data_IF_577104990106
#
_entry.id   IF_577104990106
#
_cell.length_a   1.000
_cell.length_b   1.000
_cell.length_c   1.000
_cell.angle_alpha   90.00
_cell.angle_beta   90.00
_cell.angle_gamma   90.00
#
_symmetry.space_group_name_H-M   'P 1'
#
loop_
_entity.id
_entity.type
_entity.pdbx_description
1 polymer ?
#
# COMPACT_ATOMS: atom_id res chain seq x y z
N UNK A 1 22.28 0.66 -10.26
CA UNK A 1 21.20 -0.31 -11.13
C UNK A 1 20.54 -1.06 -10.38
N UNK A 2 19.50 -1.10 -10.28
CA UNK A 2 18.48 -2.31 -9.62
C UNK A 2 18.39 -3.36 -9.81
N UNK A 3 18.59 -4.23 -8.70
CA UNK A 3 18.86 -5.55 -8.68
C UNK A 3 17.59 -5.84 -7.82
N UNK A 4 17.36 -6.78 -8.72
CA UNK A 4 15.88 -7.26 -7.81
C UNK A 4 16.21 -8.55 -7.62
N UNK A 5 16.08 -9.10 -5.98
CA UNK A 5 16.64 -10.73 -5.66
C UNK A 5 15.42 -10.97 -4.93
N UNK A 6 14.55 -12.24 -5.29
CA UNK A 6 13.64 -13.30 -5.08
C UNK A 6 14.10 -13.70 -3.87
N UNK A 7 13.12 -13.64 -2.72
CA UNK A 7 12.87 -14.68 -1.37
C UNK A 7 12.24 -15.60 -1.38
N UNK A 8 12.06 -16.57 -0.84
CA UNK A 8 10.59 -17.46 -0.70
C UNK A 8 10.55 -17.14 0.59
N UNK A 9 9.17 -16.59 0.82
CA UNK A 9 8.52 -16.61 2.06
C UNK A 9 8.28 -17.16 2.73
N UNK A 10 8.03 -18.64 2.38
CA UNK A 10 7.55 -19.55 2.82
C UNK A 10 6.11 -19.92 3.62
N UNK A 11 5.45 -18.79 3.13
CA UNK A 11 3.84 -18.82 3.39
C UNK A 11 3.35 -19.75 2.75
N UNK A 12 2.10 -20.22 3.42
CA UNK A 12 1.15 -21.64 2.97
C UNK A 12 0.29 -21.21 2.25
N UNK A 13 -0.17 -19.71 1.91
CA UNK A 13 -1.32 -19.08 1.11
C UNK A 13 -0.75 -17.91 0.94
N UNK A 14 -1.04 -17.16 0.21
CA UNK A 14 -1.45 -15.91 -0.31
C UNK A 14 -1.39 -15.05 0.61
N UNK A 15 0.16 -14.16 0.26
CA UNK A 15 0.76 -12.96 1.30
C UNK A 15 0.37 -11.86 0.68
N UNK A 16 -0.85 -11.37 1.91
CA UNK A 16 -1.22 -9.50 1.63
C UNK A 16 -0.98 -8.38 1.60
N UNK A 17 -0.29 -8.12 2.57
CA UNK A 17 1.39 -7.31 3.06
C UNK A 17 2.19 -7.43 3.42
N UNK A 18 3.44 -7.04 2.88
CA UNK A 18 4.63 -6.25 3.49
C UNK A 18 4.64 -5.23 4.23
N UNK A 19 5.62 -5.24 5.60
CA UNK A 19 5.69 -4.01 6.05
C UNK A 19 7.86 -3.79 6.70
N UNK A 20 7.93 -2.87 6.16
CA UNK A 20 9.16 -2.28 6.27
C UNK A 20 9.53 -1.75 7.29
N UNK A 21 10.29 -1.91 8.66
CA UNK A 21 10.65 -1.25 9.95
C UNK A 21 11.46 0.09 9.49
N UNK A 22 11.17 1.06 10.57
CA UNK A 22 11.49 2.47 10.63
C UNK A 22 13.00 2.49 9.36
N UNK A 23 13.73 1.28 9.71
CA UNK A 23 15.68 1.42 9.33
C UNK A 23 15.53 1.01 7.90
N UNK A 24 14.47 0.11 7.50
CA UNK A 24 14.82 -0.68 6.63
C UNK A 24 15.66 -2.07 6.45
N UNK A 25 15.62 -2.33 7.79
CA UNK A 25 16.44 -3.91 7.84
C UNK A 25 15.82 -5.00 8.36
N UNK A 26 14.71 -4.78 8.71
CA UNK A 26 13.68 -5.65 8.96
C UNK A 26 12.15 -5.87 8.31
N UNK A 27 11.86 -6.73 7.83
CA UNK A 27 10.43 -6.81 7.45
C UNK A 27 9.45 -7.28 7.67
N UNK A 28 7.83 -7.60 8.14
CA UNK A 28 7.62 -8.23 8.16
C UNK A 28 6.09 -8.36 7.82
N UNK A 29 5.86 -9.85 7.00
CA UNK A 29 5.01 -10.33 5.62
C UNK A 29 3.89 -11.14 6.50
N UNK A 30 2.65 -10.67 5.71
CA UNK A 30 0.93 -11.47 6.60
C UNK A 30 0.25 -12.14 6.01
N UNK A 31 -0.28 -13.40 5.67
CA UNK A 31 -0.62 -14.20 4.93
C UNK A 31 -2.54 -14.34 5.40
N UNK A 32 -3.21 -14.99 4.24
CA UNK A 32 -4.44 -16.29 4.11
C UNK A 32 -4.27 -17.30 5.07
N UNK A 33 -2.43 -17.73 4.96
CA UNK A 33 -2.56 -19.00 5.94
C UNK A 33 -2.35 -18.53 7.72
N UNK A 34 -2.84 -17.42 8.04
CA UNK A 34 -3.41 -17.13 9.07
C UNK A 34 -1.96 -16.72 9.96
N UNK A 35 -0.55 -16.02 9.52
CA UNK A 35 0.53 -15.80 10.17
C UNK A 35 1.19 -14.82 9.64
N UNK A 36 2.01 -13.81 10.30
CA UNK A 36 3.00 -13.14 10.54
C UNK A 36 4.02 -13.73 10.38
N UNK A 37 4.84 -13.72 9.49
CA UNK A 37 6.70 -13.73 9.26
C UNK A 37 7.51 -12.48 9.66
N UNK A 38 8.36 -12.17 10.59
CA UNK A 38 9.14 -11.64 10.46
C UNK A 38 10.78 -11.98 9.94
N UNK A 39 11.28 -10.70 9.23
CA UNK A 39 12.54 -11.16 8.73
C UNK A 39 13.22 -9.99 8.91
N UNK A 40 14.46 -10.56 9.16
CA UNK A 40 15.86 -9.35 9.11
C UNK A 40 16.97 -9.64 8.38
N UNK A 41 17.28 -8.59 7.51
CA UNK A 41 18.05 -8.85 6.85
C UNK A 41 19.63 -8.70 7.68
N UNK A 42 20.80 -9.56 6.89
CA UNK A 42 22.26 -9.59 7.33
C UNK A 42 22.94 -8.52 6.81
N UNK A 43 23.99 -8.15 6.98
CA UNK A 43 24.77 -7.10 6.90
C UNK A 43 25.48 -7.54 4.91
N UNK A 44 25.44 -9.23 4.68
CA UNK A 44 25.55 -9.14 3.10
C UNK A 44 24.31 -8.82 2.30
N UNK A 45 23.21 -8.58 2.82
CA UNK A 45 22.21 -8.18 2.36
C UNK A 45 20.65 -8.97 2.34
N UNK A 46 21.14 -10.72 2.44
CA UNK A 46 20.24 -11.49 2.48
C UNK A 46 19.02 -11.64 3.70
N UNK A 47 18.01 -12.15 3.25
CA UNK A 47 16.78 -11.91 3.92
C UNK A 47 16.47 -13.13 5.18
N UNK A 48 16.71 -13.50 6.03
CA UNK A 48 16.32 -14.52 6.78
C UNK A 48 15.10 -14.27 7.55
N UNK A 49 14.07 -15.59 7.66
CA UNK A 49 13.63 -15.12 8.85
C UNK A 49 13.37 -15.55 10.51
N UNK A 50 13.09 -14.68 11.00
CA UNK A 50 13.63 -14.51 12.47
C UNK A 50 12.66 -15.03 13.68
N UNK A 51 11.28 -14.78 12.76
CA UNK A 51 10.26 -15.05 13.73
C UNK A 51 8.68 -15.78 12.23
N UNK A 52 8.07 -16.58 12.72
CA UNK A 52 6.82 -17.31 12.93
C UNK A 52 6.10 -17.69 13.48
N UNK A 53 4.50 -17.30 13.20
CA UNK A 53 3.74 -17.24 14.40
C UNK A 53 2.55 -17.08 13.63
N UNK A 54 1.19 -17.81 14.27
CA UNK A 54 -0.05 -17.64 13.60
C UNK A 54 -0.97 -16.72 14.59
N UNK A 55 -1.43 -15.68 14.12
CA UNK A 55 -2.07 -14.54 14.84
C UNK A 55 -3.32 -14.42 14.89
N UNK A 56 -3.91 -14.87 13.85
CA UNK A 56 -5.49 -14.69 13.93
C UNK A 56 -6.21 -15.83 13.09
N UNK A 57 -7.37 -15.75 13.57
CA UNK A 57 -8.15 -16.96 13.16
C UNK A 57 -9.04 -16.95 11.64
N UNK A 58 -8.42 -15.98 10.90
CA UNK A 58 -8.60 -15.81 9.40
C UNK A 58 -7.79 -14.80 8.77
N UNK A 59 -8.03 -14.42 7.69
CA UNK A 59 -6.84 -13.80 6.80
C UNK A 59 -6.40 -12.83 7.21
N UNK A 60 -4.93 -12.66 7.38
CA UNK A 60 -4.26 -11.29 7.79
C UNK A 60 -4.00 -10.34 6.47
N UNK A 61 -4.89 -9.52 6.92
CA UNK A 61 -4.51 -8.31 5.85
C UNK A 61 -3.65 -7.57 5.39
N UNK A 62 -3.07 -7.12 6.99
CA UNK A 62 -2.39 -5.97 6.87
C UNK A 62 -1.43 -5.88 8.03
N UNK A 63 -0.08 -5.56 7.99
CA UNK A 63 0.48 -5.51 8.80
C UNK A 63 1.58 -4.18 8.99
N UNK A 64 1.52 -3.32 9.84
CA UNK A 64 2.35 -2.53 10.25
C UNK A 64 3.36 -1.99 11.43
N UNK A 65 4.60 -1.37 11.32
CA UNK A 65 5.91 -1.47 12.33
C UNK A 65 5.47 0.25 12.84
N UNK A 66 5.18 -0.21 14.57
CA UNK A 66 5.42 1.09 15.20
C UNK A 66 6.70 2.01 14.95
N UNK A 67 6.68 3.34 15.26
CA UNK A 67 7.76 3.85 15.22
C UNK A 67 9.04 3.59 16.52
N UNK A 68 9.97 3.06 16.16
CA UNK A 68 11.01 2.78 17.03
C UNK A 68 11.28 3.39 18.70
N UNK A 69 10.68 4.71 18.75
CA UNK A 69 10.76 5.13 19.80
C UNK A 69 9.28 4.66 21.01
N UNK A 70 8.53 3.37 20.17
CA UNK A 70 7.77 2.78 21.25
C UNK A 70 8.60 1.25 21.37
N UNK A 71 9.16 0.89 21.21
CA UNK A 71 9.81 0.04 21.07
C UNK A 71 9.42 -1.11 19.39
N UNK A 72 9.82 -2.34 19.86
CA UNK A 72 10.06 -3.49 18.60
C UNK A 72 8.52 -3.59 18.68
N UNK A 73 7.76 -2.78 17.89
CA UNK A 73 5.78 -3.03 17.88
C UNK A 73 5.43 -3.24 16.63
N UNK A 74 4.44 -4.34 16.62
CA UNK A 74 3.72 -4.55 15.27
C UNK A 74 2.11 -4.31 15.39
N UNK A 75 1.64 -4.43 14.39
CA UNK A 75 -0.32 -3.97 14.26
C UNK A 75 -0.68 -5.51 13.24
N UNK A 76 -1.52 -6.12 13.76
CA UNK A 76 -1.65 -6.69 12.07
C UNK A 76 -3.06 -6.56 12.10
N UNK A 77 -4.32 -6.83 11.02
CA UNK A 77 -5.78 -6.93 10.91
C UNK A 77 -5.81 -7.87 10.05
N UNK A 78 -7.50 -8.51 10.19
CA UNK A 78 -7.62 -9.84 9.84
C UNK A 78 -9.34 -9.79 9.23
N UNK A 79 -9.32 -10.92 8.59
CA UNK A 79 -10.91 -11.01 7.90
C UNK A 79 -11.35 -11.59 9.42
N UNK A 80 -10.96 -11.77 10.35
CA UNK A 80 -11.59 -12.65 11.84
C UNK A 80 -12.53 -10.87 12.04
N UNK A 81 -12.14 -10.11 11.78
CA UNK A 81 -12.83 -9.14 12.53
C UNK A 81 -11.86 -8.37 13.10
N UNK A 82 -10.97 -8.87 14.03
CA UNK A 82 -10.44 -7.93 14.79
C UNK A 82 -8.79 -7.93 14.25
N UNK A 83 -8.05 -6.78 15.13
CA UNK A 83 -6.91 -6.25 14.92
C UNK A 83 -5.62 -6.98 15.91
N UNK A 84 -4.63 -7.07 15.79
CA UNK A 84 -3.90 -7.38 16.93
C UNK A 84 -2.41 -6.74 17.48
N UNK A 85 -1.97 -6.40 18.44
CA UNK A 85 -0.71 -5.23 18.55
C UNK A 85 0.39 -6.10 19.57
N UNK A 86 1.28 -6.69 18.67
CA UNK A 86 2.54 -7.60 19.11
C UNK A 86 3.63 -6.65 19.45
N UNK A 87 4.50 -7.12 20.48
CA UNK A 87 5.58 -6.94 20.90
C UNK A 87 6.50 -8.19 20.58
N UNK A 88 7.90 -7.27 20.35
CA UNK A 88 9.20 -8.18 20.50
C UNK A 88 10.00 -8.51 21.97
N UNK A 89 9.89 -9.26 22.62
CA UNK A 89 10.92 -9.60 23.37
C UNK A 89 11.79 -10.71 23.05
N UNK A 90 12.94 -9.25 22.75
CA UNK A 90 14.42 -10.05 22.90
C UNK A 90 14.65 -11.07 24.10
N UNK A 91 14.91 -12.16 24.37
CA UNK A 91 15.50 -12.84 25.37
C UNK A 91 16.91 -12.88 25.78
N UNK A 92 17.38 -12.64 27.37
CA UNK A 92 18.84 -12.70 27.45
C UNK A 92 18.82 -14.05 27.33
N UNK A 93 19.64 -14.31 26.20
CA UNK A 93 20.43 -15.86 25.91
C UNK A 93 21.14 -16.38 26.85
N UNK A 94 20.48 -17.27 27.69
CA UNK A 94 21.80 -17.84 28.84
C UNK A 94 21.20 -19.77 28.59
N UNK A 95 20.57 -20.18 27.43
CA UNK A 95 20.53 -21.69 27.34
C UNK A 95 20.87 -22.08 25.78
N UNK A 96 21.05 -23.22 25.46
CA UNK A 96 21.46 -23.73 24.53
C UNK A 96 20.55 -23.35 23.03
N UNK A 97 19.26 -23.06 23.30
CA UNK A 97 18.39 -22.46 22.36
C UNK A 97 18.73 -21.18 22.08
N UNK A 98 19.51 -20.85 20.95
CA UNK A 98 19.87 -20.11 20.24
C UNK A 98 18.83 -18.60 20.26
N UNK A 99 18.97 -17.23 20.49
CA UNK A 99 17.82 -16.37 20.83
C UNK A 99 16.97 -15.92 19.73
N UNK A 100 16.25 -16.79 20.10
CA UNK A 100 14.78 -16.22 19.09
C UNK A 100 13.67 -15.65 19.70
N UNK A 101 13.80 -14.20 19.20
CA UNK A 101 12.62 -13.39 19.41
C UNK A 101 11.33 -13.96 19.55
N UNK A 102 11.19 -13.86 20.72
CA UNK A 102 8.98 -13.87 21.00
C UNK A 102 8.40 -12.91 20.40
N UNK A 103 7.75 -13.29 19.63
CA UNK A 103 6.60 -12.21 19.86
C UNK A 103 5.36 -12.52 20.65
N UNK A 104 5.11 -11.29 21.26
CA UNK A 104 4.05 -11.41 22.35
C UNK A 104 2.96 -10.90 22.01
N UNK A 105 1.58 -11.51 21.69
CA UNK A 105 0.27 -10.47 21.56
C UNK A 105 0.05 -9.94 23.10
N UNK A 106 -0.20 -8.39 23.15
CA UNK A 106 -0.02 -7.70 23.85
C UNK A 106 -1.49 -7.52 24.07
N UNK A 107 -2.41 -7.35 22.72
CA UNK A 107 -3.99 -6.92 23.11
C UNK A 107 -4.42 -7.19 22.01
N UNK A 108 -5.86 -7.61 22.19
CA UNK A 108 -6.77 -7.74 21.09
C UNK A 108 -7.72 -6.64 20.41
N UNK A 109 -7.99 -5.38 19.71
CA UNK A 109 -9.00 -4.83 19.49
C UNK A 109 -10.16 -5.55 18.33
N UNK A 110 -11.39 -5.84 19.48
CA UNK A 110 -12.67 -6.30 18.78
C UNK A 110 -13.83 -5.73 18.88
N UNK A 111 -13.46 -4.32 18.47
CA UNK A 111 -14.35 -3.21 18.72
C UNK A 111 -15.15 -3.39 16.90
N UNK A 112 -14.65 -3.80 15.87
CA UNK A 112 -14.88 -3.92 14.70
C UNK A 112 -16.11 -5.32 14.79
N UNK A 113 -17.36 -4.96 14.17
CA UNK A 113 -17.74 -5.78 13.36
C UNK A 113 -17.99 -6.80 11.89
N UNK A 114 -17.00 -5.95 11.75
CA UNK A 114 -16.92 -6.80 10.53
C UNK A 114 -15.13 -6.86 9.74
N UNK A 115 -15.07 -7.35 8.72
CA UNK A 115 -13.15 -7.74 8.39
C UNK A 115 -12.71 -6.52 8.38
N UNK A 116 -11.63 -6.15 9.21
CA UNK A 116 -10.69 -5.06 9.62
C UNK A 116 -9.66 -5.25 8.20
N UNK A 117 -9.81 -4.30 7.20
CA UNK A 117 -9.59 -3.88 5.93
C UNK A 117 -7.49 -3.62 6.26
N UNK A 118 -7.42 -2.29 6.95
CA UNK A 118 -6.61 -2.23 7.34
C UNK A 118 -6.26 -1.28 8.24
N UNK A 119 -4.88 -1.50 8.81
CA UNK A 119 -4.12 -0.84 10.10
C UNK A 119 -3.06 0.16 9.79
N UNK A 120 -2.74 0.92 10.68
CA UNK A 120 -1.68 2.15 10.49
C UNK A 120 -1.42 2.40 12.01
N UNK A 121 0.07 2.41 12.13
CA UNK A 121 0.15 3.52 13.28
C UNK A 121 0.18 4.70 12.84
N UNK A 122 0.14 5.78 13.54
CA UNK A 122 0.08 7.49 13.34
C UNK A 122 1.55 7.56 13.67
N UNK A 123 1.59 9.12 12.94
CA UNK A 123 2.71 9.63 13.24
C UNK A 123 3.57 9.36 14.72
N UNK A 124 4.89 9.68 14.49
CA UNK A 124 5.52 9.94 16.13
C UNK A 124 5.05 10.75 17.18
N UNK A 125 4.73 11.69 16.33
CA UNK A 125 4.75 13.18 17.47
C UNK A 125 3.03 13.04 18.26
N UNK A 126 2.54 12.11 17.68
CA UNK A 126 0.77 12.04 18.15
C UNK A 126 0.40 11.02 19.52
N UNK A 127 1.52 10.08 19.58
CA UNK A 127 1.90 8.97 20.67
C UNK A 127 1.69 7.96 20.10
N UNK A 128 1.71 7.13 20.51
CA UNK A 128 1.45 5.31 20.04
C UNK A 128 -0.17 5.04 19.75
N UNK A 129 -0.54 5.72 18.54
CA UNK A 129 -1.78 5.79 17.99
C UNK A 129 -2.04 4.17 16.68
N UNK A 130 -2.81 3.74 16.89
CA UNK A 130 -3.27 3.03 15.77
C UNK A 130 -4.62 3.33 15.47
N UNK A 131 -4.79 3.43 13.82
CA UNK A 131 -6.13 3.43 13.53
C UNK A 131 -6.14 1.97 12.61
N UNK A 132 -7.29 1.92 12.79
CA UNK A 132 -8.07 0.87 11.98
C UNK A 132 -9.12 0.75 10.58
N UNK A 133 -8.99 0.54 9.73
CA UNK A 133 -10.60 0.57 9.12
C UNK A 133 -11.40 -0.56 8.79
N UNK A 134 -12.26 -0.33 8.58
CA UNK A 134 -13.30 -2.07 8.33
C UNK A 134 -14.16 -1.61 7.01
N UNK A 135 -14.55 -3.38 6.60
CA UNK A 135 -15.96 -3.19 5.59
C UNK A 135 -17.25 -2.45 6.13
N UNK A 136 -17.45 -2.44 7.74
CA UNK A 136 -18.51 -1.90 8.32
C UNK A 136 -18.67 -0.28 7.82
N UNK A 137 -17.62 -0.21 7.19
CA UNK A 137 -17.37 1.62 6.61
C UNK A 137 -17.33 2.41 8.14
N UNK A 138 -16.23 2.09 8.99
CA UNK A 138 -15.95 2.73 10.23
C UNK A 138 -14.50 2.55 10.04
N UNK A 139 -13.56 4.11 10.67
CA UNK A 139 -12.42 4.13 11.09
C UNK A 139 -12.46 4.02 12.45
N UNK A 140 -11.44 3.54 13.33
CA UNK A 140 -11.50 3.25 14.60
C UNK A 140 -10.00 3.95 15.05
N UNK A 141 -10.01 4.82 15.83
CA UNK A 141 -8.68 5.09 16.86
C UNK A 141 -8.36 4.91 17.72
N UNK A 142 -7.37 4.24 17.90
CA UNK A 142 -7.24 3.58 19.59
C UNK A 142 -5.48 4.36 19.79
N UNK A 143 -5.79 4.63 21.00
CA UNK A 143 -4.40 5.64 21.92
C UNK A 143 -3.56 4.42 22.95
N UNK A 144 -2.47 3.77 22.92
CA UNK A 144 -2.22 3.84 24.08
C UNK A 144 -1.73 4.39 25.36
N UNK A 145 -2.56 4.90 26.09
CA UNK A 145 -2.28 5.47 27.23
C UNK A 145 -0.88 5.51 28.04
N UNK A 146 -0.26 4.98 28.26
CA UNK A 146 0.46 4.51 28.70
C UNK A 146 1.73 3.29 27.91
N UNK A 147 2.68 3.91 27.30
CA UNK A 147 3.91 3.27 25.57
C UNK A 147 4.32 2.36 26.64
N UNK A 148 4.86 1.88 27.81
CA UNK A 148 5.31 1.03 28.84
C UNK A 148 4.17 -0.25 29.00
N UNK A 149 3.01 -0.21 28.64
CA UNK A 149 1.93 -0.73 29.02
C UNK A 149 1.08 -1.43 27.89
N UNK A 150 1.91 -2.04 26.54
CA UNK A 150 1.56 -2.22 25.65
C UNK A 150 -0.14 -3.25 25.65
N UNK A 151 -0.69 -3.73 26.46
CA UNK A 151 -1.69 -4.18 26.82
C UNK A 151 -3.02 -3.60 26.82
N UNK A 152 -2.75 -2.30 27.29
CA UNK A 152 -3.61 -1.68 27.69
C UNK A 152 -4.11 -0.24 26.08
N UNK A 153 -4.86 -0.08 25.54
CA UNK A 153 -5.51 0.86 24.47
C UNK A 153 -6.56 0.97 24.50
N UNK A 154 -7.12 2.36 24.54
CA UNK A 154 -8.12 3.11 24.76
C UNK A 154 -8.72 3.30 23.29
N UNK A 155 -10.39 3.02 23.36
CA UNK A 155 -11.18 3.49 21.57
C UNK A 155 -11.23 5.16 21.78
N UNK A 156 -10.27 5.93 20.98
CA UNK A 156 -10.69 7.44 21.55
C UNK A 156 -11.83 7.63 20.70
N UNK A 157 -11.38 7.78 19.04
CA UNK A 157 -12.53 7.94 17.90
C UNK A 157 -13.10 6.99 17.24
N UNK A 158 -14.30 7.24 16.60
CA UNK A 158 -15.50 6.18 15.69
C UNK A 158 -15.55 7.11 14.68
N UNK A 159 -14.88 6.83 13.61
CA UNK A 159 -15.41 7.73 12.51
C UNK A 159 -16.54 6.87 11.03
N UNK A 160 -17.74 7.30 10.83
CA UNK A 160 -18.24 6.40 10.39
C UNK A 160 -18.16 7.22 8.69
N UNK A 161 -17.63 6.86 7.67
CA UNK A 161 -17.50 6.55 6.22
C UNK A 161 -18.88 6.47 5.24
N UNK A 162 -20.06 6.42 6.25
CA UNK A 162 -21.09 5.45 5.28
C UNK A 162 -20.34 4.80 3.83
N UNK A 163 -19.63 4.20 3.49
CA UNK A 163 -19.11 3.34 2.51
C UNK A 163 -18.18 2.66 2.97
N UNK A 164 -17.92 0.93 2.54
CA UNK A 164 -17.16 0.48 2.79
C UNK A 164 -15.47 1.12 3.26
N UNK A 165 -14.69 0.72 3.94
CA UNK A 165 -13.72 1.21 4.17
C UNK A 165 -12.42 0.32 3.54
N UNK A 166 -11.86 0.37 2.56
CA UNK A 166 -10.21 -0.58 1.95
C UNK A 166 -9.18 -0.13 2.46
N UNK A 167 -9.07 0.85 2.79
CA UNK A 167 -7.80 1.81 3.07
C UNK A 167 -7.31 3.00 3.97
N UNK A 168 -6.54 3.03 4.61
CA UNK A 168 -6.18 4.42 5.04
C UNK A 168 -4.92 4.88 5.21
N UNK A 169 -4.57 6.21 5.08
CA UNK A 169 -3.48 6.42 5.21
C UNK A 169 -3.50 7.85 5.90
N UNK A 170 -2.58 7.73 7.56
CA UNK A 170 -2.30 9.17 8.12
C UNK A 170 -1.35 10.12 7.34
N UNK A 171 -1.94 11.44 7.53
CA UNK A 171 -1.03 12.52 6.67
C UNK A 171 0.29 12.32 7.79
N UNK A 172 1.91 11.80 6.88
CA UNK A 172 2.69 11.85 8.16
C UNK A 172 3.50 13.25 8.53
N UNK A 173 2.79 14.37 7.97
CA UNK A 173 3.19 15.68 8.73
C UNK A 173 3.57 16.00 9.88
N UNK A 174 4.80 16.08 10.32
CA UNK A 174 4.89 16.49 11.92
C UNK A 174 4.74 18.11 12.26
N UNK A 175 4.39 18.90 11.41
CA UNK A 175 4.28 20.34 11.00
C UNK A 175 2.83 20.86 12.33
N UNK A 176 3.21 21.61 13.26
CA UNK A 176 1.98 21.87 14.11
C UNK A 176 1.25 23.16 13.54
N UNK A 177 1.19 23.45 12.21
CA UNK A 177 0.73 24.35 11.27
C UNK A 177 -0.60 23.47 10.91
N UNK A 178 -0.14 22.30 11.05
CA UNK A 178 -1.74 21.52 10.33
C UNK A 178 -2.01 20.76 11.38
N UNK A 179 -3.50 20.96 11.78
CA UNK A 179 -3.99 19.59 12.76
C UNK A 179 -3.68 17.94 11.96
N UNK A 180 -4.11 17.26 12.61
CA UNK A 180 -3.82 15.41 12.26
C UNK A 180 -5.01 15.27 11.41
N UNK A 181 -4.51 14.97 10.47
CA UNK A 181 -5.34 14.46 9.38
C UNK A 181 -5.31 13.04 8.78
N UNK A 182 -6.16 12.16 8.28
CA UNK A 182 -6.35 10.76 7.75
C UNK A 182 -7.38 10.98 6.60
N UNK A 183 -6.71 10.13 5.65
CA UNK A 183 -7.48 9.64 4.33
C UNK A 183 -8.33 8.73 4.17
N UNK A 184 -9.56 8.15 3.83
CA UNK A 184 -9.52 7.66 3.84
C UNK A 184 -10.65 6.55 2.13
N UNK A 185 -10.01 5.63 1.99
CA UNK A 185 -10.29 5.00 1.14
C UNK A 185 -11.32 3.98 0.70
N UNK A 186 -12.89 3.75 -0.42
CA UNK A 186 -13.53 2.76 -0.32
C UNK A 186 -13.43 2.10 -1.56
N UNK A 187 -13.58 0.97 -1.59
CA UNK A 187 -13.96 -0.22 -2.62
C UNK A 187 -15.25 -0.63 -3.25
N UNK A 188 -16.17 -0.25 -2.30
CA UNK A 188 -17.32 -0.27 -2.89
C UNK A 188 -17.51 -0.15 -4.60
N UNK A 189 -18.15 -1.09 -4.91
CA UNK A 189 -17.91 -1.40 -6.24
C UNK A 189 -19.48 -0.42 -6.95
N UNK A 190 -20.02 -0.07 -6.03
CA UNK A 190 -21.73 0.69 -6.66
C UNK A 190 -21.03 2.03 -7.08
N UNK A 191 -21.40 2.27 -8.64
CA UNK A 191 -21.09 3.56 -9.10
C UNK A 191 -22.07 4.56 -8.80
N UNK A 192 -23.36 4.63 -8.48
CA UNK A 192 -24.16 5.64 -7.65
C UNK A 192 -23.69 6.27 -6.76
N UNK A 193 -22.74 5.78 -5.92
CA UNK A 193 -21.40 6.59 -4.84
C UNK A 193 -20.46 6.94 -5.42
N UNK A 194 -20.11 8.58 -5.83
CA UNK A 194 -19.65 9.58 -6.13
C UNK A 194 -18.56 9.63 -4.61
N UNK A 195 -17.20 9.96 -5.09
CA UNK A 195 -16.21 10.40 -3.91
C UNK A 195 -15.88 9.38 -3.19
N UNK A 196 -15.40 8.37 -3.66
CA UNK A 196 -14.88 7.17 -2.76
C UNK A 196 -13.73 7.18 -2.36
N UNK A 197 -12.96 8.32 -1.93
CA UNK A 197 -11.91 8.36 -1.15
C UNK A 197 -12.25 9.79 -0.15
N UNK A 198 -12.39 9.92 0.98
CA UNK A 198 -12.92 11.32 2.17
C UNK A 198 -11.72 11.82 3.45
N UNK A 199 -11.68 12.65 3.26
CA UNK A 199 -10.19 13.10 3.95
C UNK A 199 -11.30 13.67 5.42
N UNK A 200 -10.44 13.48 6.50
CA UNK A 200 -10.81 13.86 7.96
C UNK A 200 -9.73 14.36 8.29
N UNK A 201 -10.26 15.57 9.02
CA UNK A 201 -9.24 16.60 10.15
C UNK A 201 -9.52 16.50 11.55
N UNK A 202 -8.76 16.73 12.74
CA UNK A 202 -8.94 16.44 14.03
C UNK A 202 -9.18 18.04 14.27
N UNK A 203 -10.32 18.43 14.62
CA UNK A 203 -10.27 19.56 15.14
C UNK A 203 -10.61 19.59 16.77
N UNK A 204 -9.04 20.35 17.38
CA UNK A 204 -9.04 20.72 18.74
C UNK A 204 -10.22 20.83 19.62
N UNK A 205 -10.70 21.96 18.95
CA UNK A 205 -11.82 22.48 19.82
C UNK A 205 -12.80 21.79 20.03
N UNK A 206 -13.11 20.78 18.89
CA UNK A 206 -14.26 19.49 19.35
C UNK A 206 -14.19 18.22 19.64
N UNK A 207 -12.25 18.05 19.92
CA UNK A 207 -11.50 16.80 20.15
C UNK A 207 -12.41 15.69 19.15
N UNK A 208 -12.73 16.15 18.28
CA UNK A 208 -13.12 14.87 17.10
C UNK A 208 -12.83 15.34 15.68
N UNK A 209 -12.59 13.91 15.15
CA UNK A 209 -12.44 14.03 13.69
C UNK A 209 -13.68 14.74 12.65
N UNK A 210 -13.88 15.69 11.84
CA UNK A 210 -14.55 15.92 10.59
C UNK A 210 -14.14 15.62 9.41
N UNK A 211 -15.48 15.63 8.71
CA UNK A 211 -14.57 15.48 7.46
C UNK A 211 -14.59 16.66 6.98
N UNK A 212 -13.16 17.03 6.01
CA UNK A 212 -12.64 17.87 5.57
C UNK A 212 -12.74 18.09 4.26
N UNK A 213 -12.90 17.20 3.38
CA UNK A 213 -12.87 17.02 2.18
C UNK A 213 -13.39 15.84 1.46
N UNK A 214 -14.26 15.59 0.36
CA UNK A 214 -14.26 14.67 -0.62
C UNK A 214 -14.20 14.60 -1.68
N UNK A 215 -12.82 13.65 -1.83
CA UNK A 215 -12.67 14.03 -3.48
C UNK A 215 -13.51 13.05 -4.52
N UNK A 216 -14.67 13.85 -5.02
CA UNK A 216 -15.33 13.78 -6.19
C UNK A 216 -15.47 12.90 -7.38
N UNK A 217 -13.93 13.49 -7.89
CA UNK A 217 -13.59 13.26 -8.94
C UNK A 217 -12.96 11.29 -8.65
N UNK A 218 -13.23 10.84 -7.58
CA UNK A 218 -12.58 9.27 -7.37
C UNK A 218 -14.04 8.76 -7.17
N UNK A 219 -14.72 7.87 -8.36
CA UNK A 219 -15.66 7.40 -8.64
C UNK A 219 -15.33 5.85 -8.64
N UNK A 220 -14.06 5.52 -9.39
CA UNK A 220 -13.26 4.09 -9.34
C UNK A 220 -13.38 3.26 -7.93
N UNK A 221 -13.31 1.81 -7.27
CA UNK A 221 -13.02 1.19 -6.41
C UNK A 221 -11.35 1.75 -5.85
N UNK A 222 -11.15 1.68 -4.47
CA UNK A 222 -10.06 2.28 -4.12
C UNK A 222 -9.26 1.18 -3.66
N UNK A 223 -8.12 0.90 -3.52
CA UNK A 223 -7.84 -0.01 -3.49
C UNK A 223 -6.30 0.14 -2.93
N UNK A 224 -5.52 1.41 -2.68
CA UNK A 224 -4.81 1.85 -1.61
C UNK A 224 -4.35 3.51 -1.64
N UNK A 225 -4.14 4.14 -0.75
CA UNK A 225 -3.73 5.70 -0.76
C UNK A 225 -2.90 5.64 0.31
N UNK A 226 -1.91 7.07 -0.18
CA UNK A 226 -0.62 7.08 0.76
C UNK A 226 -0.38 8.62 0.88
N UNK A 227 -0.20 8.78 2.05
CA UNK A 227 -0.05 10.49 1.83
C UNK A 227 0.96 10.37 1.66
N UNK A 228 1.98 11.76 0.85
CA UNK A 228 3.62 11.40 0.42
C UNK A 228 3.77 12.58 1.98
N UNK A 229 4.94 12.27 2.62
CA UNK A 229 6.13 13.13 3.58
C UNK A 229 6.13 14.23 3.31
N UNK A 230 5.62 15.70 4.30
CA UNK A 230 5.37 16.87 3.79
C UNK A 230 7.58 17.24 4.21
N UNK A 231 8.03 17.29 3.58
CA UNK A 231 9.24 17.84 3.61
C UNK A 231 9.48 18.91 3.37
N UNK A 232 8.58 19.99 4.28
CA UNK A 232 9.19 21.97 3.71
C UNK A 232 7.79 22.28 2.64
N UNK A 233 7.11 21.65 2.09
CA UNK A 233 5.65 21.71 1.71
C UNK A 233 4.66 22.53 2.02
N UNK A 234 3.83 23.66 1.48
CA UNK A 234 3.15 24.04 2.25
C UNK A 234 1.61 23.74 1.74
N UNK A 235 1.41 22.73 1.06
CA UNK A 235 0.50 21.90 0.35
C UNK A 235 0.66 19.93 0.87
N UNK A 236 -0.14 19.35 0.31
CA UNK A 236 -0.51 18.21 1.10
C UNK A 236 -0.65 17.40 -0.29
N UNK A 237 0.43 16.05 -0.16
CA UNK A 237 -0.01 14.71 -1.63
C UNK A 237 -0.53 13.70 -1.23
N UNK A 238 -1.63 13.41 -2.30
CA UNK A 238 -2.12 12.49 -1.74
C UNK A 238 -1.88 11.42 -2.67
N UNK A 239 -1.19 10.14 -3.27
CA UNK A 239 -1.42 9.38 -4.27
C UNK A 239 -2.75 8.27 -4.15
N UNK A 240 -3.16 7.94 -5.21
CA UNK A 240 -4.52 6.78 -4.86
C UNK A 240 -4.45 5.46 -5.74
N UNK A 241 -4.41 4.19 -5.48
CA UNK A 241 -4.47 3.43 -6.15
C UNK A 241 -5.73 3.15 -6.43
N UNK A 242 -6.68 3.22 -8.03
CA UNK A 242 -7.96 2.94 -8.76
C UNK A 242 -7.77 2.22 -9.64
N UNK A 243 -8.36 2.10 -11.09
CA UNK A 243 -8.16 1.84 -12.07
C UNK A 243 -7.06 2.24 -12.75
N UNK A 244 -6.05 3.66 -12.13
CA UNK A 244 -5.27 4.21 -12.68
C UNK A 244 -4.78 4.92 -11.51
N UNK A 245 -3.40 5.20 -11.70
CA UNK A 245 -2.71 5.93 -10.93
C UNK A 245 -3.37 7.29 -10.69
N UNK A 246 -3.83 8.10 -9.54
CA UNK A 246 -4.00 9.51 -9.40
C UNK A 246 -2.84 10.59 -8.15
N UNK A 247 -2.32 11.27 -8.56
CA UNK A 247 -1.29 11.56 -7.50
C UNK A 247 -2.58 13.58 -7.63
N UNK A 248 -3.41 13.54 -6.14
CA UNK A 248 -3.55 15.27 -6.28
C UNK A 248 -2.42 15.64 -4.84
N UNK A 249 -2.64 16.98 -5.42
CA UNK A 249 -2.26 18.48 -4.31
C UNK A 249 -3.63 19.12 -3.44
N UNK A 250 -3.27 19.20 -2.10
CA UNK A 250 -3.95 19.76 -1.16
C UNK A 250 -3.34 20.73 -0.77
N UNK A 251 -4.18 22.08 -1.22
CA UNK A 251 -3.65 23.10 -0.77
C UNK A 251 -4.55 23.50 0.37
N UNK A 252 -3.66 23.87 1.42
CA UNK A 252 -4.91 24.55 2.67
C UNK A 252 -5.04 25.47 2.37
N UNK A 253 -6.43 26.22 2.75
CA UNK A 253 -7.43 27.59 2.18
C UNK A 253 -7.05 28.14 3.54
N UNK A 254 -6.17 29.37 3.62
CA UNK A 254 -6.57 30.45 5.13
C UNK A 254 -7.97 31.20 4.59
N UNK A 255 -8.21 30.86 5.84
CA UNK A 255 -9.81 31.73 6.47
C UNK A 255 -9.15 33.22 6.34
N UNK A 256 -8.96 33.89 5.30
CA UNK A 256 -9.06 35.35 5.26
C UNK A 256 -10.71 35.77 5.16
N UNK A 257 -11.18 36.29 6.62
CA UNK A 257 -12.70 36.94 6.51
C UNK A 257 -13.82 35.96 6.70
N UNK A 258 -14.41 36.27 7.13
CA UNK A 258 -15.95 35.89 8.18
C UNK A 258 -16.72 35.75 6.93
N UNK A 259 -16.90 35.87 5.69
CA UNK A 259 -17.99 35.56 4.62
C UNK A 259 -17.23 34.42 3.63
N UNK A 260 -17.03 33.01 3.64
CA UNK A 260 -16.85 31.82 2.82
C UNK A 260 -17.54 31.03 3.80
N UNK A 261 -18.71 30.64 4.01
CA UNK A 261 -19.43 29.50 4.62
C UNK A 261 -19.25 28.19 3.63
N UNK A 262 -18.32 28.19 3.15
CA UNK A 262 -17.76 27.00 1.58
C UNK A 262 -17.87 25.75 2.95
N UNK A 263 -17.84 24.53 2.64
CA UNK A 263 -17.72 22.80 3.60
C UNK A 263 -16.18 23.23 2.99
N UNK A 264 -15.31 23.07 1.99
CA UNK A 264 -14.30 22.78 1.58
C UNK A 264 -13.18 24.23 2.46
N UNK A 265 -12.38 22.81 2.77
CA UNK A 265 -10.97 23.06 4.16
C UNK A 265 -10.02 23.39 3.11
N UNK A 266 -9.97 22.74 1.99
CA UNK A 266 -8.68 22.60 0.82
C UNK A 266 -9.18 23.12 -0.59
N UNK A 267 -8.03 23.91 -1.20
CA UNK A 267 -8.02 23.43 -2.73
C UNK A 267 -7.24 21.98 -3.60
N UNK A 268 -8.33 21.55 -3.92
CA UNK A 268 -7.87 20.35 -4.44
C UNK A 268 -7.72 20.04 -5.64
N UNK A 269 -6.30 20.05 -6.20
CA UNK A 269 -5.66 19.55 -7.89
C UNK A 269 -5.14 18.61 -8.17
N UNK A 270 -5.64 18.20 -9.50
CA UNK A 270 -5.22 16.85 -9.65
C UNK A 270 -3.90 16.97 -10.52
N UNK A 271 -2.78 16.95 -9.94
CA UNK A 271 -1.58 16.65 -10.73
C UNK A 271 -1.22 16.03 -11.80
N UNK A 272 -1.74 14.87 -11.50
CA UNK A 272 -1.45 13.54 -12.62
C UNK A 272 -2.46 12.41 -12.38
N UNK A 273 -2.07 11.88 -13.66
CA UNK A 273 -3.17 10.75 -14.08
C UNK A 273 -2.71 9.75 -14.92
N UNK A 274 -2.65 8.56 -14.31
CA UNK A 274 -1.90 7.72 -14.90
C UNK A 274 -2.85 6.37 -15.01
N UNK A 275 -3.10 6.23 -16.35
CA UNK A 275 -3.99 4.54 -16.91
C UNK A 275 -2.68 3.56 -17.69
N UNK A 276 -1.39 3.75 -17.28
CA UNK A 276 -0.39 3.23 -17.93
C UNK A 276 -0.21 1.62 -17.56
N UNK A 277 -0.66 1.36 -16.51
CA UNK A 277 -0.92 0.14 -16.24
C UNK A 277 -2.07 -0.66 -17.25
N UNK A 278 -3.35 -0.37 -17.61
CA UNK A 278 -4.15 -0.77 -18.26
C UNK A 278 -4.59 -1.73 -17.48
N UNK A 279 -4.67 -1.72 -16.30
CA UNK A 279 -5.27 -2.94 -15.30
C UNK A 279 -5.88 -1.56 -13.73
N UNK A 280 -5.78 -2.82 -12.65
CA UNK A 280 -6.27 -2.10 -11.35
C UNK A 280 -4.70 -1.98 -10.84
N UNK A 281 -4.44 -0.95 -10.23
CA UNK A 281 -3.52 -0.68 -9.23
C UNK A 281 -3.61 -0.99 -8.08
N UNK A 282 -2.91 -1.98 -7.60
CA UNK A 282 -3.63 -2.54 -6.39
C UNK A 282 -2.71 -1.68 -5.00
N UNK A 283 -1.95 -0.97 -5.21
CA UNK A 283 -0.77 -0.48 -4.19
C UNK A 283 -0.10 1.11 -4.52
N UNK A 284 0.22 1.97 -3.78
CA UNK A 284 1.05 3.24 -4.34
C UNK A 284 1.56 3.09 -3.07
N UNK A 285 2.89 3.73 -3.16
CA UNK A 285 3.90 3.88 -1.86
C UNK A 285 4.77 4.68 -2.25
N UNK A 286 4.85 6.09 -1.66
CA UNK A 286 6.22 6.64 -1.68
C UNK A 286 7.47 6.73 -0.79
N UNK A 287 8.42 7.10 -1.55
CA UNK A 287 9.38 7.04 -0.46
C UNK A 287 9.52 8.09 0.49
N UNK A 288 10.58 8.34 1.46
CA UNK A 288 10.43 9.03 2.46
C UNK A 288 10.59 10.79 2.29
N UNK A 289 11.68 10.53 1.27
CA UNK A 289 11.93 12.06 0.65
C UNK A 289 10.87 13.04 -0.32
N UNK A 290 9.59 11.68 -0.47
CA UNK A 290 8.33 12.52 -1.22
C UNK A 290 8.53 12.76 -2.79
N UNK A 291 9.43 12.29 -3.31
CA UNK A 291 10.12 13.12 -4.28
C UNK A 291 9.60 11.29 -5.55
N UNK A 292 9.51 10.53 -5.02
CA UNK A 292 9.46 9.18 -5.73
C UNK A 292 7.80 8.66 -5.30
N UNK A 293 7.49 8.57 -6.19
CA UNK A 293 6.36 7.54 -6.41
C UNK A 293 5.81 6.24 -6.93
N UNK A 294 5.90 4.89 -6.29
CA UNK A 294 5.59 3.65 -6.51
C UNK A 294 4.44 3.24 -6.47
N UNK A 295 3.89 2.59 -7.95
CA UNK A 295 2.74 1.89 -8.20
C UNK A 295 2.84 0.37 -8.49
N UNK A 296 1.91 -0.38 -8.53
CA UNK A 296 1.82 -1.52 -8.82
C UNK A 296 0.77 -2.31 -9.53
N UNK A 297 0.51 -2.75 -10.27
CA UNK A 297 -1.13 -3.41 -10.67
C UNK A 297 -0.84 -5.12 -11.32
N UNK A 298 -1.93 -5.59 -12.16
CA UNK A 298 -1.97 -6.17 -12.70
C UNK A 298 -1.22 -6.85 -13.64
N UNK A 299 -1.06 -6.10 -14.37
CA UNK A 299 -0.18 -5.93 -15.63
C UNK A 299 1.03 -6.99 -15.18
N UNK A 300 1.42 -6.88 -13.57
CA UNK A 300 2.72 -7.29 -12.93
C UNK A 300 4.22 -6.52 -13.39
N UNK A 301 3.89 -4.93 -13.27
CA UNK A 301 4.90 -4.19 -13.50
C UNK A 301 4.53 -3.54 -12.06
N UNK A 302 5.95 -3.01 -11.29
CA UNK A 302 6.15 -1.26 -10.95
C UNK A 302 6.54 -0.39 -11.02
N UNK A 303 5.57 0.79 -11.46
CA UNK A 303 6.27 1.62 -12.15
C UNK A 303 6.92 2.45 -10.91
N UNK A 304 7.59 3.16 -10.93
CA UNK A 304 8.24 4.76 -10.37
C UNK A 304 7.82 5.75 -11.37
N UNK A 305 7.56 6.53 -10.51
CA UNK A 305 7.00 7.80 -10.77
C UNK A 305 7.63 9.23 -10.41
N UNK A 306 8.20 10.19 -10.51
CA UNK A 306 8.92 11.20 -10.32
C UNK A 306 8.42 12.92 -11.16
N UNK A 307 8.17 13.44 -10.67
CA UNK A 307 7.85 14.93 -10.93
C UNK A 307 9.61 15.84 -11.02
N UNK A 308 8.78 16.16 -12.42
CA UNK A 308 10.26 17.70 -12.84
C UNK A 308 9.74 18.61 -12.05
N UNK A 309 10.68 20.02 -11.94
CA UNK A 309 10.72 20.86 -11.64
C UNK A 309 9.45 21.66 -11.87
N UNK A 310 9.01 21.37 -12.83
CA UNK A 310 7.79 22.01 -13.16
C UNK A 310 6.13 21.44 -12.67
N UNK A 311 6.61 20.34 -11.75
CA UNK A 311 5.25 19.69 -11.33
C UNK A 311 4.70 18.48 -12.34
N UNK A 312 5.61 18.40 -13.33
CA UNK A 312 5.40 17.40 -14.34
C UNK A 312 5.22 16.20 -14.26
N UNK A 313 4.83 15.03 -13.78
CA UNK A 313 4.79 14.09 -13.02
C UNK A 313 5.14 12.84 -14.63
N UNK A 314 6.42 12.10 -14.16
CA UNK A 314 6.49 11.13 -15.40
C UNK A 314 7.05 9.64 -14.92
N UNK A 315 6.80 8.87 -15.71
CA UNK A 315 7.35 7.49 -15.35
C UNK A 315 8.45 7.45 -15.80
N UNK A 316 9.66 6.84 -14.29
CA UNK A 316 11.04 7.25 -14.68
C UNK A 316 11.72 5.66 -14.67
N UNK A 317 10.98 4.71 -14.22
CA UNK A 317 11.62 2.87 -14.64
C UNK A 317 10.47 2.04 -14.32
N UNK A 318 10.21 0.98 -14.90
CA UNK A 318 9.87 -0.45 -15.04
C UNK A 318 9.99 -1.15 -14.96
N UNK A 319 9.44 -2.10 -13.32
CA UNK A 319 10.09 -3.05 -13.20
C UNK A 319 9.64 -4.39 -13.26
N UNK A 320 9.57 -5.28 -14.66
CA UNK A 320 8.86 -7.13 -14.27
C UNK A 320 9.02 -7.77 -13.36
N UNK A 321 8.05 -8.33 -13.16
CA UNK A 321 8.16 -9.29 -12.12
C UNK A 321 8.84 -10.79 -12.53
N UNK A 322 9.45 -10.66 -14.08
CA UNK A 322 9.97 -11.43 -14.67
C UNK A 322 11.43 -11.18 -14.24
N UNK A 323 12.25 -10.09 -13.58
CA UNK A 323 13.50 -10.07 -13.77
C UNK A 323 13.90 -9.13 -14.83
N UNK A 324 13.49 -8.73 -16.20
CA UNK A 324 13.63 -9.04 -17.42
C UNK A 324 14.04 -7.14 -17.48
N UNK A 325 15.14 -6.74 -17.31
CA UNK A 325 15.53 -5.02 -18.09
C UNK A 325 14.34 -4.12 -18.83
N UNK A 326 13.58 -3.74 -18.58
CA UNK A 326 12.96 -2.88 -19.75
C UNK A 326 13.89 -1.89 -20.04
N UNK A 327 14.50 -2.05 -21.34
CA UNK A 327 14.98 -1.08 -22.11
C UNK A 327 13.93 -0.07 -22.33
N UNK A 328 14.45 1.08 -22.12
CA UNK A 328 13.40 2.27 -22.11
C UNK A 328 12.72 2.33 -23.32
N UNK A 329 11.66 1.98 -24.02
CA UNK A 329 11.11 2.98 -25.25
C UNK A 329 9.70 3.49 -24.22
N UNK A 330 10.30 4.90 -23.59
CA UNK A 330 8.80 5.20 -23.80
C UNK A 330 7.75 5.95 -24.75
N UNK A 331 6.67 5.01 -24.69
CA UNK A 331 5.53 5.34 -25.50
C UNK A 331 5.06 6.59 -25.04
N UNK A 332 5.53 7.33 -25.67
CA UNK A 332 4.71 9.32 -25.83
C UNK A 332 3.19 8.72 -25.68
N UNK A 333 2.65 8.89 -24.58
CA UNK A 333 1.16 9.08 -24.43
C UNK A 333 0.85 10.86 -24.87
N UNK A 334 0.61 11.01 -26.00
CA UNK A 334 0.46 11.63 -26.80
C UNK A 334 -0.85 12.64 -26.42
N UNK A 335 -0.20 13.95 -25.40
CA UNK A 335 -1.10 14.43 -25.24
C UNK A 335 -2.46 14.73 -26.41
N UNK A 336 -3.91 14.77 -25.74
CA UNK A 336 -4.87 14.80 -26.96
C UNK A 336 -4.98 16.83 -27.04
N UNK A 337 -4.55 16.87 -28.20
CA UNK A 337 -4.77 18.64 -28.52
C UNK A 337 -5.65 18.25 -30.05
N UNK A 338 -7.02 18.84 -29.87
CA UNK A 338 -8.21 19.05 -31.01
C UNK A 338 -7.97 19.68 -32.47
N UNK A 339 -8.26 19.37 -33.47
CA UNK A 339 -8.76 19.99 -35.03
C UNK A 339 -7.84 19.58 -36.12
N UNK A 340 -8.57 18.87 -36.91
CA UNK A 340 -8.03 19.61 -38.28
C UNK A 340 -8.06 18.98 -39.68
N UNK A 341 -9.19 17.61 -39.92
CA UNK A 341 -9.54 17.53 -41.46
C UNK A 341 -8.03 17.22 -42.09
N UNK A 342 -8.00 16.01 -43.07
CA UNK A 342 -8.04 15.90 -44.38
C UNK A 342 -6.57 15.89 -44.69
N UNK A 343 -6.37 14.21 -45.84
CA UNK A 343 -5.21 14.17 -47.21
C UNK A 343 -4.32 12.58 -47.00
N UNK A 344 -5.08 11.90 -47.89
CA UNK A 344 -4.46 10.15 -48.05
C UNK A 344 -3.27 10.55 -49.05
N UNK A 345 -1.95 9.80 -48.60
CA UNK A 345 -1.42 8.86 -49.82
C UNK A 345 -0.45 7.82 -49.36
N UNK A 346 -0.60 6.47 -50.03
CA UNK A 346 0.52 5.22 -50.49
C UNK A 346 1.46 4.43 -50.00
N UNK A 347 1.57 3.36 -50.28
CA UNK A 347 2.02 2.29 -49.90
C UNK A 347 3.88 2.61 -50.35
N UNK A 348 5.06 1.95 -49.47
CA UNK A 348 6.14 1.46 -50.19
C UNK A 348 6.77 0.48 -49.44
N UNK A 349 6.90 -1.11 -49.73
CA UNK A 349 7.16 -2.04 -49.12
C UNK A 349 8.72 -2.14 -49.54
N UNK A 350 9.90 -2.44 -48.83
CA UNK A 350 11.29 -3.22 -49.19
C UNK A 350 11.73 -3.81 -48.40
N UNK A 351 11.87 -5.41 -48.95
CA UNK A 351 12.30 -6.50 -47.55
C UNK A 351 13.98 -6.60 -48.22
N UNK A 352 14.40 -6.83 -46.84
CA UNK A 352 15.79 -7.13 -46.43
C UNK A 352 16.34 -8.14 -45.24
N UNK A 353 16.76 -9.48 -45.57
CA UNK A 353 17.43 -10.62 -45.35
C UNK A 353 17.48 -10.67 -43.42
N UNK A 354 16.65 -12.12 -43.25
CA UNK A 354 16.95 -12.51 -41.81
C UNK A 354 17.74 -13.70 -41.99
N UNK A 355 18.88 -13.79 -40.91
CA UNK A 355 19.38 -14.96 -40.26
C UNK A 355 19.00 -15.70 -39.54
N UNK A 356 19.27 -16.83 -40.08
CA UNK A 356 18.55 -18.22 -39.91
C UNK A 356 18.68 -18.51 -37.92
N UNK A 357 17.12 -18.99 -37.27
CA UNK A 357 17.26 -19.67 -35.90
C UNK A 357 16.27 -20.91 -36.78
N UNK A 358 17.32 -22.21 -36.80
CA UNK A 358 16.48 -23.43 -36.80
C UNK A 358 15.96 -23.76 -35.67
N UNK A 359 14.20 -23.94 -35.76
CA UNK A 359 13.62 -24.88 -34.79
C UNK A 359 13.93 -26.08 -33.82
N UNK A 360 13.55 -26.32 -32.60
CA UNK A 360 12.75 -27.54 -32.48
C UNK A 360 11.81 -27.33 -32.06
N UNK A 361 10.74 -28.31 -32.09
CA UNK A 361 9.49 -28.08 -31.65
C UNK A 361 8.70 -29.14 -31.08
N UNK A 362 7.73 -29.06 -30.24
CA UNK A 362 6.67 -29.59 -30.18
C UNK A 362 6.98 -30.48 -28.80
N UNK A 363 5.63 -30.32 -27.44
CA UNK A 363 4.36 -30.62 -27.89
C UNK A 363 3.10 -30.30 -26.85
N UNK A 364 2.11 -29.64 -26.96
CA UNK A 364 0.92 -28.86 -26.16
C UNK A 364 0.64 -30.50 -26.04
N UNK A 365 -0.12 -31.07 -24.69
CA UNK A 365 -1.40 -31.41 -24.29
C UNK A 365 -2.36 -30.57 -24.01
N UNK A 366 -3.52 -30.72 -24.30
CA UNK A 366 -4.31 -30.31 -23.91
C UNK A 366 -4.85 -30.78 -22.33
N UNK A 367 -5.22 -29.68 -21.10
CA UNK A 367 -6.63 -30.02 -20.42
C UNK A 367 -6.41 -28.34 -19.41
N UNK A 368 -7.84 -27.47 -19.69
CA UNK A 368 -8.42 -27.09 -18.49
C UNK A 368 -8.18 -25.78 -18.65
N UNK A 369 -8.88 -25.34 -19.22
CA UNK A 369 -8.79 -23.67 -18.57
C UNK A 369 -9.72 -24.07 -17.18
N UNK A 370 -9.23 -23.21 -16.11
CA UNK A 370 -9.79 -22.57 -14.38
C UNK A 370 -8.77 -21.41 -14.06
N UNK A 371 -9.53 -20.58 -13.70
CA UNK A 371 -8.72 -19.39 -13.47
C UNK A 371 -7.42 -20.22 -12.06
N UNK A 372 -6.30 -18.85 -11.55
CA UNK A 372 -6.26 -17.33 -11.11
C UNK A 372 -5.22 -16.90 -11.90
N UNK A 373 -5.47 -15.61 -12.26
CA UNK A 373 -4.79 -14.56 -12.74
C UNK A 373 -4.51 -14.13 -10.90
N UNK A 374 -3.36 -13.36 -10.62
CA UNK A 374 -3.32 -12.56 -9.05
C UNK A 374 -1.36 -12.93 -8.73
N UNK A 375 -0.47 -12.39 -9.44
CA UNK A 375 0.44 -12.00 -9.26
C UNK A 375 0.73 -10.65 -8.48
N UNK A 376 0.52 -10.32 -7.05
CA UNK A 376 0.45 -8.87 -6.85
C UNK A 376 2.19 -8.86 -6.56
N UNK A 377 2.45 -7.58 -6.47
CA UNK A 377 3.87 -6.99 -6.25
C UNK A 377 3.31 -5.91 -5.13
N UNK A 378 3.86 -6.33 -4.17
CA UNK A 378 4.38 -5.24 -3.03
C UNK A 378 5.45 -4.13 -3.60
N UNK A 379 5.24 -2.80 -3.22
CA UNK A 379 6.23 -2.02 -2.55
C UNK A 379 6.71 -1.01 -1.14
N UNK A 380 7.52 -1.05 -1.26
CA UNK A 380 8.10 -0.11 -0.03
C UNK A 380 9.11 0.65 -0.65
N UNK A 381 9.32 1.87 -0.61
CA UNK A 381 10.54 2.50 -0.83
C UNK A 381 11.43 3.09 0.54
N UNK A 382 12.16 2.38 0.63
CA UNK A 382 13.19 2.66 2.38
C UNK A 382 14.36 2.79 1.73
N UNK A 383 14.61 3.81 2.47
CA UNK A 383 16.22 4.05 2.29
C UNK A 383 16.47 5.82 2.50
N UNK A 384 17.25 6.16 3.62
CA UNK A 384 17.26 7.33 4.21
C UNK A 384 19.11 7.96 4.21
N UNK A 385 19.92 6.90 3.27
CA UNK A 385 21.51 7.28 2.93
C UNK A 385 21.81 6.64 1.96
N UNK A 386 21.45 6.32 0.86
CA UNK A 386 21.59 5.63 -0.13
C UNK A 386 20.60 6.07 -1.14
N UNK A 387 20.87 5.91 -2.31
CA UNK A 387 19.88 6.35 -3.78
C UNK A 387 19.66 4.91 -4.24
N UNK A 388 19.53 3.98 -3.59
CA UNK A 388 19.08 2.18 -3.49
C UNK A 388 18.08 2.04 -3.16
N UNK A 389 16.61 2.10 -4.47
CA UNK A 389 15.83 1.46 -3.82
C UNK A 389 15.69 0.03 -4.41
N UNK A 390 15.37 -0.27 -2.77
CA UNK A 390 14.96 -1.75 -2.67
C UNK A 390 13.48 -2.40 -2.53
N UNK A 391 13.22 -2.78 -4.16
CA UNK A 391 11.89 -3.53 -4.69
C UNK A 391 11.94 -4.92 -4.92
N UNK A 392 11.29 -5.35 -3.36
CA UNK A 392 11.23 -6.73 -3.58
C UNK A 392 10.15 -7.28 -4.19
N UNK A 393 10.90 -7.67 -5.00
CA UNK A 393 9.56 -9.31 -5.90
C UNK A 393 9.23 -10.17 -5.25
N UNK A 394 8.47 -9.86 -4.10
CA UNK A 394 7.71 -11.31 -3.55
C UNK A 394 6.84 -12.25 -4.41
N UNK A 395 7.38 -13.18 -4.89
CA UNK A 395 6.80 -13.86 -5.56
C UNK A 395 5.69 -14.96 -5.17
N UNK A 396 4.69 -15.11 -5.59
CA UNK A 396 3.49 -16.28 -5.01
C UNK A 396 3.68 -17.34 -5.09
N UNK A 397 3.93 -18.17 -4.84
CA UNK A 397 4.30 -19.49 -5.06
C UNK A 397 3.43 -20.69 -4.64
N UNK A 398 2.10 -20.15 -4.88
CA UNK A 398 1.14 -21.64 -4.95
C UNK A 398 2.06 -23.29 -4.95
N UNK A 399 2.54 -23.90 -3.77
CA UNK A 399 3.53 -24.91 -4.19
C UNK A 399 2.07 -25.66 -3.39
N UNK A 400 0.77 -26.27 -3.78
CA UNK A 400 0.55 -27.47 -3.79
C UNK A 400 -0.48 -27.94 -5.04
N UNK A 401 -0.31 -29.06 -4.94
CA UNK A 401 -0.73 -30.26 -6.07
C UNK A 401 -2.38 -30.42 -5.89
N UNK A 402 -3.03 -30.27 -7.02
CA UNK A 402 -4.26 -30.78 -6.56
C UNK A 402 -4.58 -31.83 -5.76
N UNK A 403 -5.61 -32.04 -4.90
CA UNK A 403 -6.49 -32.86 -4.19
C UNK A 403 -7.96 -32.40 -4.50
N UNK A 404 -9.04 -33.65 -5.30
CA UNK A 404 -10.02 -33.33 -5.92
C UNK A 404 -10.82 -33.74 -4.44
N UNK A 405 -11.49 -32.41 -4.71
CA UNK A 405 -13.11 -31.89 -3.75
C UNK A 405 -13.44 -33.42 -4.37
N UNK A 406 -14.22 -34.47 -3.49
CA UNK A 406 -15.18 -35.20 -3.75
C UNK A 406 -16.17 -34.35 -3.42
N UNK A 407 -17.56 -34.38 -3.82
CA UNK A 407 -18.52 -33.81 -3.29
C UNK A 407 -19.03 -34.92 -3.18
N UNK A 408 -19.87 -35.27 -2.14
CA UNK A 408 -21.14 -36.17 -1.74
C UNK A 408 -22.31 -35.07 -0.65
N UNK A 409 -22.70 -34.99 -1.79
CA UNK A 409 -23.97 -34.69 -1.48
C UNK A 409 -25.13 -36.18 -0.99
N UNK A 410 -25.56 -36.43 0.41
CA UNK A 410 -27.15 -37.36 0.73
C UNK A 410 -27.36 -36.83 2.30
#
# INVERSE_FOLDING_TARGET
MFVARSIAADHKDLIHDVSYDFHGRRMATCSSDQSVKVWDKSDDGEWHCTASWKTHSGSVWRVTWAHPEFGQVLASCSFDRTAAVWEEIVGESNDKQRGLSHWIKRTTLVDSRTSVTDVKFAPKHMGLVLATCSADGVVRIYEAPDVMNLSQWSLQHEISCKLSCSCISWNPSSSRAHPPMIAVGSDDNNVTYSGKVQIYEYNENTRKYTKAETLMTVTDPVHDIAFAPNLGRSFHVLAIATKDVRIFKLIPLRRESTTSSGPTKFEVQVMAQFDSHNSQVWRVSWNITSTLLASSGDDGCVRLWKANYMDNWKCTGILRGDGSPVNGSSVQGAALSAVGSGGAQTQNSVVGAASAGRYFTLRLHDMGKILYRNRFLYISLCDNTDISIYIYLIFFQSSKLARPINKAYC
#
